data_IF_556623056655
#
_entry.id   IF_556623056655
#
_cell.length_a   1.000
_cell.length_b   1.000
_cell.length_c   1.000
_cell.angle_alpha   90.00
_cell.angle_beta   90.00
_cell.angle_gamma   90.00
#
_symmetry.space_group_name_H-M   'P 1'
#
loop_
_entity.id
_entity.type
_entity.pdbx_description
1 polymer ?
#
# COMPACT_ATOMS: atom_id res chain seq x y z
N UNK A 1 9.96 -19.93 5.29
CA UNK A 1 10.85 -19.61 3.92
C UNK A 1 12.32 -18.74 4.10
N UNK A 2 12.23 -18.38 5.12
CA UNK A 2 13.41 -17.52 5.78
C UNK A 2 15.11 -18.47 5.53
N UNK A 3 14.85 -19.81 5.03
CA UNK A 3 15.74 -20.62 5.40
C UNK A 3 16.18 -21.13 4.09
N UNK A 4 15.07 -20.90 2.81
CA UNK A 4 15.49 -21.62 1.45
C UNK A 4 16.94 -20.90 1.09
N UNK A 5 17.16 -19.84 0.81
CA UNK A 5 18.21 -19.23 0.03
C UNK A 5 19.48 -18.35 1.08
N UNK A 6 19.29 -18.11 2.52
CA UNK A 6 20.49 -17.43 3.25
C UNK A 6 21.25 -18.51 3.29
N UNK A 7 22.21 -18.71 3.16
CA UNK A 7 23.78 -19.81 3.25
C UNK A 7 24.55 -19.37 2.10
N UNK A 8 25.25 -18.00 2.48
CA UNK A 8 26.43 -17.94 1.27
C UNK A 8 27.15 -17.04 2.53
N UNK A 9 27.81 -17.91 3.63
CA UNK A 9 29.36 -17.42 4.12
C UNK A 9 29.39 -17.95 5.44
N UNK A 10 30.44 -19.13 5.15
CA UNK A 10 31.88 -19.45 5.81
C UNK A 10 32.83 -20.11 4.97
N UNK A 11 33.58 -19.42 4.58
CA UNK A 11 34.49 -20.45 4.04
C UNK A 11 35.53 -21.19 4.66
N UNK A 12 35.90 -22.22 4.81
CA UNK A 12 36.90 -22.93 5.66
C UNK A 12 37.23 -23.79 4.44
N UNK A 13 39.28 -23.72 4.18
CA UNK A 13 39.93 -24.49 3.52
C UNK A 13 40.10 -25.65 4.35
N UNK A 14 40.08 -26.91 4.11
CA UNK A 14 40.47 -27.79 4.96
C UNK A 14 40.67 -29.09 4.09
N UNK A 15 41.85 -28.99 3.83
CA UNK A 15 43.13 -30.28 2.89
C UNK A 15 42.97 -31.37 3.77
N UNK A 16 42.19 -32.40 3.09
CA UNK A 16 42.60 -34.14 3.70
C UNK A 16 42.98 -34.99 2.25
N UNK A 17 44.10 -35.40 2.51
CA UNK A 17 44.31 -36.50 1.56
C UNK A 17 43.37 -38.07 2.15
N UNK A 18 42.78 -38.64 1.65
CA UNK A 18 42.78 -39.54 1.56
C UNK A 18 42.10 -40.57 0.09
N UNK A 19 42.50 -41.89 -0.48
CA UNK A 19 42.53 -42.32 -1.58
C UNK A 19 41.36 -43.55 -1.32
N UNK A 20 40.52 -43.71 -2.37
CA UNK A 20 39.60 -44.76 -2.38
C UNK A 20 38.57 -43.94 -1.61
N UNK A 21 37.45 -43.70 -2.68
CA UNK A 21 35.87 -44.44 -2.54
C UNK A 21 34.97 -44.34 -3.59
N UNK A 22 34.41 -45.49 -4.26
CA UNK A 22 34.14 -45.83 -5.37
C UNK A 22 32.95 -44.79 -5.34
N UNK A 23 33.11 -44.18 -6.56
CA UNK A 23 31.66 -43.19 -7.74
C UNK A 23 30.28 -44.96 -7.33
N UNK A 24 30.02 -44.84 -6.32
CA UNK A 24 28.23 -45.02 -6.37
C UNK A 24 27.21 -44.09 -8.07
N UNK A 25 27.42 -44.25 -9.25
CA UNK A 25 26.82 -43.80 -9.99
C UNK A 25 25.53 -44.07 -9.56
N UNK A 26 24.97 -42.93 -9.23
CA UNK A 26 23.21 -42.40 -9.24
C UNK A 26 22.87 -42.25 -10.73
N UNK A 27 21.72 -43.30 -11.08
CA UNK A 27 21.62 -42.73 -12.79
C UNK A 27 21.45 -41.26 -13.26
N UNK A 28 22.15 -41.55 -14.35
CA UNK A 28 22.46 -40.53 -14.82
C UNK A 28 21.20 -39.35 -15.35
N UNK A 29 21.22 -38.67 -14.44
CA UNK A 29 19.89 -37.76 -14.43
C UNK A 29 20.64 -36.81 -15.70
N UNK A 30 19.80 -36.31 -16.76
CA UNK A 30 19.96 -35.65 -17.98
C UNK A 30 20.46 -34.19 -17.58
N UNK A 31 21.53 -33.94 -16.83
CA UNK A 31 21.20 -32.31 -16.29
C UNK A 31 22.12 -31.58 -17.38
N UNK A 32 21.61 -30.67 -17.57
CA UNK A 32 22.17 -29.38 -18.26
C UNK A 32 23.60 -29.38 -18.46
N UNK A 33 24.20 -28.54 -19.80
CA UNK A 33 25.56 -28.57 -19.87
C UNK A 33 25.21 -27.50 -19.99
N UNK A 34 25.86 -26.22 -18.81
CA UNK A 34 26.04 -24.86 -19.16
C UNK A 34 26.77 -24.72 -19.92
N UNK A 35 26.46 -23.46 -21.13
CA UNK A 35 27.93 -23.03 -21.76
C UNK A 35 27.28 -21.47 -21.85
N UNK A 36 27.98 -20.54 -21.17
CA UNK A 36 27.57 -19.29 -20.65
C UNK A 36 27.84 -18.09 -22.56
N UNK A 37 29.05 -18.80 -22.36
CA UNK A 37 29.54 -17.93 -23.69
C UNK A 37 30.52 -19.35 -24.66
N UNK A 38 30.93 -18.78 -25.74
CA UNK A 38 32.07 -19.85 -26.70
C UNK A 38 33.44 -19.95 -25.76
N UNK A 39 33.68 -21.44 -25.75
CA UNK A 39 34.58 -22.23 -25.21
C UNK A 39 34.77 -21.74 -23.59
N UNK A 40 33.72 -21.36 -22.77
CA UNK A 40 33.45 -21.39 -21.20
C UNK A 40 32.10 -22.84 -21.10
N UNK A 41 32.68 -23.48 -20.07
CA UNK A 41 31.67 -24.54 -19.78
C UNK A 41 31.27 -24.70 -18.26
N UNK A 42 30.35 -24.93 -17.62
CA UNK A 42 29.87 -25.47 -16.50
C UNK A 42 29.07 -26.77 -16.71
N UNK A 43 29.16 -27.33 -15.07
CA UNK A 43 27.98 -28.41 -15.47
C UNK A 43 27.65 -28.26 -14.40
N UNK A 44 26.47 -29.18 -13.82
CA UNK A 44 25.67 -29.95 -12.97
C UNK A 44 25.39 -31.14 -12.56
N UNK A 45 26.41 -31.38 -11.46
CA UNK A 45 26.28 -33.15 -11.49
C UNK A 45 25.18 -33.34 -9.46
N UNK A 46 24.69 -34.50 -9.58
CA UNK A 46 23.80 -34.96 -8.49
C UNK A 46 25.09 -35.57 -7.56
N UNK A 47 25.34 -35.14 -6.46
CA UNK A 47 26.31 -35.72 -5.41
C UNK A 47 25.90 -36.36 -4.32
N UNK A 48 26.38 -36.64 -3.34
CA UNK A 48 26.32 -37.27 -1.82
C UNK A 48 25.43 -35.68 -1.38
N UNK A 49 26.50 -34.72 -1.13
CA UNK A 49 25.61 -33.14 -0.94
C UNK A 49 24.61 -32.51 -0.93
N UNK A 50 23.97 -33.20 -2.50
CA UNK A 50 22.87 -32.85 -3.04
C UNK A 50 23.34 -32.29 -4.63
N UNK A 51 22.73 -31.02 -5.11
CA UNK A 51 22.85 -30.68 -6.44
C UNK A 51 24.61 -29.98 -6.15
N UNK A 52 25.44 -29.98 -7.01
CA UNK A 52 26.55 -29.17 -7.46
C UNK A 52 26.41 -28.52 -8.48
N UNK A 53 27.29 -27.27 -8.98
CA UNK A 53 27.48 -26.83 -9.98
C UNK A 53 29.34 -26.89 -9.66
N UNK A 54 29.61 -27.41 -10.83
CA UNK A 54 31.20 -27.25 -10.97
C UNK A 54 31.32 -25.91 -11.81
N UNK A 55 31.94 -25.21 -11.40
CA UNK A 55 32.00 -24.07 -11.92
C UNK A 55 33.25 -23.85 -13.32
N UNK A 56 33.35 -22.81 -14.01
CA UNK A 56 34.30 -23.35 -15.40
C UNK A 56 36.12 -23.29 -14.66
N UNK A 57 36.12 -22.32 -13.29
CA UNK A 57 37.63 -22.38 -13.07
C UNK A 57 37.66 -23.65 -12.15
N UNK A 58 36.46 -24.58 -12.31
CA UNK A 58 36.76 -25.87 -11.27
C UNK A 58 35.94 -25.69 -9.86
N UNK A 59 35.88 -24.63 -9.32
CA UNK A 59 35.57 -24.42 -8.04
C UNK A 59 34.13 -25.28 -7.86
N UNK A 60 33.43 -25.15 -7.07
CA UNK A 60 31.55 -25.96 -6.22
C UNK A 60 31.33 -25.25 -5.93
N UNK A 61 29.81 -24.83 -6.65
CA UNK A 61 28.88 -24.41 -5.95
C UNK A 61 27.85 -25.11 -5.44
N UNK A 62 27.30 -25.50 -3.86
CA UNK A 62 26.58 -26.45 -4.03
C UNK A 62 25.06 -25.40 -4.17
N UNK A 63 24.26 -25.98 -5.32
CA UNK A 63 22.70 -25.69 -5.38
C UNK A 63 21.32 -25.80 -4.63
N UNK A 64 21.70 -27.00 -4.24
CA UNK A 64 20.76 -27.82 -3.36
C UNK A 64 20.90 -29.09 -2.29
N UNK A 65 21.13 -28.46 -0.90
CA UNK A 65 21.46 -29.91 0.02
C UNK A 65 20.83 -30.71 -0.09
N UNK A 66 21.24 -31.65 0.04
CA UNK A 66 20.60 -33.54 -0.17
C UNK A 66 19.38 -33.31 0.99
N UNK A 67 19.59 -32.77 2.50
CA UNK A 67 18.59 -32.25 3.36
C UNK A 67 17.29 -32.06 2.77
N UNK A 68 17.04 -31.53 2.17
CA UNK A 68 16.01 -30.43 1.24
C UNK A 68 15.44 -31.48 0.05
N UNK A 69 16.00 -32.49 -0.04
CA UNK A 69 15.69 -33.21 -1.45
C UNK A 69 14.73 -33.99 -0.67
N UNK A 70 14.59 -34.58 0.05
CA UNK A 70 13.80 -35.88 0.82
C UNK A 70 11.96 -34.93 1.09
N UNK A 71 11.85 -33.30 1.43
CA UNK A 71 11.02 -32.46 1.60
C UNK A 71 10.38 -32.21 -0.20
N UNK A 72 10.96 -32.73 -1.26
CA UNK A 72 10.43 -32.09 -2.93
C UNK A 72 9.10 -32.85 -3.21
N UNK A 73 8.18 -32.21 -3.70
CA UNK A 73 7.57 -33.00 -4.46
C UNK A 73 7.96 -32.92 -6.04
N UNK A 74 8.17 -34.13 -6.82
CA UNK A 74 8.98 -34.23 -8.00
C UNK A 74 10.16 -33.81 -7.91
N UNK A 75 10.54 -33.95 -9.18
CA UNK A 75 12.08 -33.62 -10.06
C UNK A 75 12.63 -32.41 -9.31
N UNK A 76 13.71 -31.87 -9.22
CA UNK A 76 14.31 -30.59 -9.39
C UNK A 76 14.48 -30.31 -10.88
N UNK A 77 14.49 -29.21 -11.22
CA UNK A 77 14.38 -28.44 -12.78
C UNK A 77 15.51 -27.79 -13.07
N UNK A 78 16.17 -27.84 -14.06
CA UNK A 78 16.88 -27.06 -14.23
C UNK A 78 16.55 -26.30 -15.88
N UNK A 79 16.79 -24.67 -15.77
CA UNK A 79 16.43 -24.37 -17.66
C UNK A 79 17.29 -23.46 -17.46
N UNK A 80 18.26 -23.14 -18.66
CA UNK A 80 18.92 -22.38 -19.29
C UNK A 80 18.03 -21.18 -19.75
N UNK A 81 18.86 -19.98 -19.73
CA UNK A 81 18.21 -18.68 -20.14
C UNK A 81 18.97 -17.17 -19.83
N UNK A 82 18.76 -16.61 -20.56
CA UNK A 82 19.22 -15.24 -19.91
C UNK A 82 17.88 -14.05 -19.45
N UNK A 83 18.29 -13.75 -17.84
CA UNK A 83 17.45 -13.63 -17.39
C UNK A 83 17.30 -12.14 -16.44
N UNK A 84 19.08 -12.00 -16.68
CA UNK A 84 19.00 -10.29 -16.37
C UNK A 84 19.37 -9.89 -17.67
N UNK A 85 19.55 -10.41 -18.73
CA UNK A 85 19.02 -9.64 -19.85
C UNK A 85 20.22 -8.83 -20.91
N UNK A 86 21.45 -9.29 -19.66
CA UNK A 86 23.09 -8.69 -20.22
C UNK A 86 23.15 -9.31 -21.56
N UNK A 87 23.25 -10.86 -21.85
CA UNK A 87 23.36 -11.85 -23.37
C UNK A 87 24.01 -12.62 -23.38
N UNK A 88 24.59 -13.14 -22.08
CA UNK A 88 24.96 -14.32 -21.26
C UNK A 88 23.85 -15.45 -21.16
N UNK A 89 24.40 -16.26 -21.12
CA UNK A 89 23.14 -17.47 -20.73
C UNK A 89 23.33 -17.82 -19.22
N UNK A 90 22.21 -17.54 -18.35
CA UNK A 90 22.25 -18.24 -16.87
C UNK A 90 21.30 -19.22 -16.60
N UNK A 91 20.93 -19.86 -15.24
CA UNK A 91 20.25 -20.25 -15.25
C UNK A 91 19.30 -20.45 -14.10
N UNK A 92 17.97 -21.22 -14.17
CA UNK A 92 17.47 -21.72 -13.20
C UNK A 92 17.24 -22.65 -12.28
N UNK A 93 17.05 -22.59 -10.83
CA UNK A 93 17.09 -23.98 -10.53
C UNK A 93 15.59 -24.02 -9.68
N UNK A 94 14.41 -24.84 -10.36
CA UNK A 94 13.25 -24.97 -9.65
C UNK A 94 12.97 -26.46 -8.81
N UNK A 95 12.15 -26.07 -7.99
CA UNK A 95 11.94 -27.37 -6.93
C UNK A 95 10.61 -26.74 -6.38
N UNK A 96 9.60 -27.75 -6.44
CA UNK A 96 8.18 -27.84 -5.80
C UNK A 96 8.32 -28.54 -4.60
N UNK A 97 7.97 -27.97 -3.23
CA UNK A 97 7.86 -28.80 -2.37
C UNK A 97 6.47 -29.90 -2.05
N UNK A 98 5.81 -30.51 -1.11
CA UNK A 98 5.00 -31.60 -0.73
C UNK A 98 3.99 -30.38 -0.52
N UNK A 99 2.74 -30.72 -1.56
CA UNK A 99 1.53 -29.88 -1.31
C UNK A 99 1.97 -28.69 -1.73
N UNK A 100 2.05 -28.21 -2.02
CA UNK A 100 2.58 -26.98 -3.29
C UNK A 100 2.09 -26.95 -4.40
N UNK A 101 1.37 -25.88 -4.89
CA UNK A 101 0.69 -25.95 -6.54
C UNK A 101 1.98 -25.13 -6.96
N UNK A 102 2.83 -24.42 -6.49
CA UNK A 102 4.20 -23.22 -6.93
C UNK A 102 5.23 -23.85 -6.77
N UNK A 103 5.93 -23.53 -7.67
CA UNK A 103 7.41 -23.68 -8.03
C UNK A 103 8.71 -23.17 -7.77
N UNK A 104 9.24 -23.10 -6.40
CA UNK A 104 10.15 -21.99 -6.01
C UNK A 104 11.38 -22.57 -7.25
N UNK A 105 11.73 -20.95 -7.49
CA UNK A 105 12.67 -20.57 -7.87
C UNK A 105 13.97 -20.35 -7.98
N UNK A 106 15.68 -20.68 -7.33
CA UNK A 106 16.31 -19.73 -7.84
C UNK A 106 17.04 -19.45 -8.90
N UNK A 107 17.49 -18.12 -9.18
CA UNK A 107 18.21 -17.76 -10.06
C UNK A 107 19.76 -18.01 -9.89
N UNK A 108 20.64 -18.39 -11.10
CA UNK A 108 22.23 -18.01 -10.64
C UNK A 108 22.60 -17.34 -12.52
N UNK A 109 23.17 -16.28 -11.83
CA UNK A 109 23.45 -15.29 -13.26
C UNK A 109 24.85 -15.51 -13.16
N UNK A 110 25.27 -15.43 -14.88
CA UNK A 110 27.24 -15.81 -15.12
C UNK A 110 27.26 -14.24 -14.95
N UNK A 111 28.55 -14.42 -14.58
CA UNK A 111 29.10 -13.22 -14.57
C UNK A 111 30.26 -13.01 -15.90
N UNK A 112 30.14 -12.70 -16.97
CA UNK A 112 31.85 -12.60 -18.39
C UNK A 112 33.13 -12.15 -17.38
N UNK A 113 33.35 -11.36 -16.87
CA UNK A 113 33.98 -10.73 -16.07
C UNK A 113 34.88 -11.48 -14.97
N UNK A 114 33.97 -12.56 -14.46
CA UNK A 114 34.33 -13.86 -13.45
C UNK A 114 34.73 -14.56 -13.87
N UNK A 115 33.98 -14.99 -14.73
CA UNK A 115 33.68 -16.61 -15.73
C UNK A 115 32.81 -17.51 -14.79
N UNK A 116 32.09 -17.09 -13.92
CA UNK A 116 31.32 -17.44 -12.73
C UNK A 116 30.08 -17.32 -12.61
N UNK A 117 29.25 -18.19 -12.02
CA UNK A 117 27.69 -17.97 -12.06
C UNK A 117 27.28 -17.57 -10.53
N UNK A 118 26.43 -16.83 -10.07
CA UNK A 118 26.91 -16.24 -9.23
C UNK A 118 25.11 -16.44 -8.41
N UNK A 119 24.18 -16.67 -7.85
CA UNK A 119 22.94 -16.48 -6.92
C UNK A 119 22.16 -15.41 -6.65
N UNK A 120 21.51 -15.04 -7.76
CA UNK A 120 20.56 -13.92 -7.53
C UNK A 120 20.20 -14.00 -6.20
N UNK A 121 20.27 -13.17 -5.10
CA UNK A 121 19.70 -12.66 -3.82
C UNK A 121 18.61 -11.72 -4.00
N UNK A 122 17.63 -12.15 -3.49
CA UNK A 122 16.29 -10.89 -2.85
C UNK A 122 16.50 -10.73 -1.43
N UNK A 123 16.78 -9.48 -1.58
CA UNK A 123 17.29 -8.34 -0.23
C UNK A 123 16.25 -8.96 1.06
N UNK A 124 16.19 -8.77 1.91
CA UNK A 124 14.80 -8.92 2.82
C UNK A 124 14.06 -7.60 2.73
N UNK A 125 14.34 -6.62 2.56
CA UNK A 125 13.61 -5.29 2.00
C UNK A 125 12.92 -5.51 1.29
N UNK A 126 12.86 -6.03 -0.33
CA UNK A 126 12.50 -6.40 -1.48
C UNK A 126 11.90 -7.88 -1.02
N UNK A 127 12.26 -8.45 -0.33
CA UNK A 127 11.38 -9.62 -0.09
C UNK A 127 10.18 -9.47 0.89
N UNK A 128 10.15 -8.63 1.85
CA UNK A 128 9.49 -7.91 2.49
C UNK A 128 8.18 -7.13 1.45
N UNK A 129 8.49 -7.01 0.16
CA UNK A 129 7.49 -6.21 -0.52
C UNK A 129 6.36 -7.50 -1.40
N UNK A 130 7.61 -8.50 -1.86
CA UNK A 130 6.93 -9.17 -3.04
C UNK A 130 5.73 -10.07 -2.27
N UNK A 131 4.62 -10.58 -2.97
CA UNK A 131 3.98 -10.81 -3.49
C UNK A 131 4.38 -12.82 -2.39
N UNK A 132 4.78 -13.24 -2.73
CA UNK A 132 5.29 -14.57 -1.89
C UNK A 132 6.45 -14.57 -1.05
N UNK A 133 7.22 -13.25 -0.83
CA UNK A 133 8.24 -12.82 -0.08
C UNK A 133 9.53 -13.73 -0.99
N UNK A 134 9.82 -14.55 -2.00
CA UNK A 134 10.67 -14.88 -3.40
C UNK A 134 10.29 -15.42 -4.30
N UNK A 135 10.71 -15.82 -5.41
CA UNK A 135 10.56 -15.69 -6.64
C UNK A 135 9.93 -17.25 -6.75
N UNK A 136 8.67 -17.20 -7.70
CA UNK A 136 7.85 -18.50 -7.92
C UNK A 136 7.22 -18.78 -9.14
N UNK A 137 7.28 -19.31 -9.98
CA UNK A 137 7.53 -20.36 -11.24
C UNK A 137 7.43 -18.95 -12.27
N UNK A 138 8.66 -18.69 -12.17
CA UNK A 138 9.45 -17.38 -12.83
C UNK A 138 9.60 -17.91 -14.57
N UNK A 139 9.07 -16.44 -14.71
CA UNK A 139 9.00 -16.32 -16.41
C UNK A 139 9.42 -14.95 -16.88
N UNK A 140 10.38 -15.72 -18.04
CA UNK A 140 10.92 -14.38 -18.68
C UNK A 140 10.43 -13.29 -19.64
N UNK A 141 10.30 -12.57 -19.48
CA UNK A 141 9.69 -10.93 -20.23
C UNK A 141 10.59 -10.81 -21.21
N UNK A 142 11.21 -11.27 -22.86
CA UNK A 142 12.32 -10.97 -23.52
C UNK A 142 12.25 -9.36 -23.97
N UNK A 143 10.72 -9.04 -24.01
CA UNK A 143 10.39 -7.88 -24.86
C UNK A 143 10.23 -6.44 -23.97
N UNK A 144 10.38 -6.78 -22.90
CA UNK A 144 10.63 -5.90 -21.47
C UNK A 144 12.15 -5.46 -20.97
N UNK A 145 12.58 -6.80 -21.30
CA UNK A 145 13.72 -7.12 -20.33
C UNK A 145 13.43 -7.38 -18.84
N UNK A 146 12.41 -8.24 -18.68
CA UNK A 146 12.12 -8.02 -17.03
C UNK A 146 11.86 -9.83 -16.92
N UNK A 147 11.97 -10.10 -15.65
CA UNK A 147 11.28 -11.44 -15.12
C UNK A 147 9.91 -11.39 -14.43
N UNK A 148 8.94 -11.94 -14.51
CA UNK A 148 8.00 -12.43 -14.08
C UNK A 148 7.80 -13.31 -12.47
N UNK A 149 7.71 -13.43 -11.70
CA UNK A 149 7.09 -14.11 -10.50
C UNK A 149 6.18 -14.25 -9.95
N UNK A 150 5.38 -15.72 -9.99
CA UNK A 150 3.81 -15.65 -9.71
C UNK A 150 3.73 -17.38 -9.18
N UNK A 151 2.95 -16.62 -8.32
CA UNK A 151 2.26 -17.91 -6.57
C UNK A 151 0.65 -17.48 -6.81
N UNK A 152 0.37 -18.42 -6.20
CA UNK A 152 -0.69 -18.96 -5.64
C UNK A 152 -1.34 -19.09 -4.47
N UNK A 153 -1.15 -17.77 -3.93
CA UNK A 153 -1.03 -17.72 -2.09
C UNK A 153 -1.61 -18.44 -1.53
N UNK A 154 -3.55 -18.97 -2.15
CA UNK A 154 -4.57 -19.31 -1.22
C UNK A 154 -5.46 -20.32 -2.81
N UNK A 155 -5.43 -20.34 -3.80
CA UNK A 155 -5.65 -21.10 -5.22
C UNK A 155 -6.81 -20.24 -5.40
N UNK A 156 -7.65 -19.04 -4.93
CA UNK A 156 -8.53 -17.72 -5.16
C UNK A 156 -7.66 -16.81 -6.64
N UNK A 157 -6.56 -16.23 -6.29
CA UNK A 157 -5.80 -15.44 -7.25
C UNK A 157 -4.53 -15.90 -7.65
N UNK A 158 -3.68 -15.63 -8.47
CA UNK A 158 -2.56 -15.91 -8.99
C UNK A 158 -1.90 -14.53 -9.01
N UNK A 159 -1.09 -14.33 -7.98
CA UNK A 159 -0.38 -13.04 -7.47
C UNK A 159 0.92 -13.16 -8.52
N UNK A 160 1.08 -11.88 -9.10
CA UNK A 160 2.42 -11.58 -10.03
C UNK A 160 3.48 -10.14 -9.48
N UNK A 161 4.57 -10.63 -9.30
CA UNK A 161 5.60 -10.09 -9.05
C UNK A 161 6.32 -9.22 -10.26
N UNK A 162 6.47 -8.20 -11.25
CA UNK A 162 7.21 -8.33 -12.54
C UNK A 162 8.95 -7.70 -11.91
N UNK A 163 9.62 -8.09 -12.08
CA UNK A 163 10.95 -7.45 -11.50
C UNK A 163 12.05 -7.23 -13.08
N UNK A 164 13.06 -5.89 -12.69
CA UNK A 164 14.11 -6.45 -13.18
C UNK A 164 15.11 -6.18 -12.67
N UNK A 165 16.06 -6.81 -13.38
CA UNK A 165 17.13 -7.11 -12.74
C UNK A 165 18.70 -6.18 -13.39
N UNK A 166 19.14 -5.28 -12.67
CA UNK A 166 20.35 -4.47 -13.52
C UNK A 166 21.86 -5.45 -13.34
N UNK A 167 22.27 -5.01 -14.24
CA UNK A 167 24.11 -5.58 -13.90
C UNK A 167 24.63 -5.79 -13.18
N UNK A 168 24.59 -4.91 -12.27
CA UNK A 168 25.52 -4.83 -10.55
C UNK A 168 24.22 -6.14 -9.74
N UNK A 169 23.70 -7.16 -10.66
CA UNK A 169 22.54 -8.03 -10.25
C UNK A 169 21.16 -7.69 -8.79
N UNK A 170 21.50 -6.04 -9.02
CA UNK A 170 20.12 -5.06 -8.01
C UNK A 170 18.91 -5.94 -8.86
N UNK A 171 18.06 -6.32 -7.99
CA UNK A 171 16.84 -6.24 -8.40
C UNK A 171 15.74 -5.26 -7.79
N UNK A 172 14.57 -4.67 -8.49
CA UNK A 172 13.70 -3.97 -8.15
C UNK A 172 12.31 -4.53 -9.25
N UNK A 173 11.40 -4.24 -8.35
CA UNK A 173 9.98 -4.44 -8.50
C UNK A 173 9.23 -3.05 -9.45
N UNK A 174 9.12 -3.54 -10.27
CA UNK A 174 8.42 -2.87 -11.82
C UNK A 174 7.08 -3.01 -11.52
N UNK A 175 6.12 -3.96 -11.84
CA UNK A 175 4.72 -4.05 -11.46
C UNK A 175 4.70 -5.12 -10.55
N UNK A 176 3.59 -4.75 -9.81
CA UNK A 176 2.74 -5.95 -8.37
C UNK A 176 1.31 -5.57 -8.62
N UNK A 177 0.62 -7.23 -8.76
CA UNK A 177 -0.49 -7.54 -8.56
C UNK A 177 -0.83 -7.16 -6.86
N UNK A 178 -2.05 -6.21 -6.81
CA UNK A 178 -2.22 -6.23 -5.24
C UNK A 178 -3.91 -6.74 -5.22
N UNK A 179 -4.17 -7.35 -4.28
CA UNK A 179 -5.89 -7.62 -3.74
C UNK A 179 -6.46 -6.13 -3.88
N UNK A 180 -7.53 -6.53 -3.99
CA UNK A 180 -9.12 -5.43 -3.14
C UNK A 180 -8.17 -5.13 -2.06
N UNK A 181 -8.85 -3.76 -1.78
CA UNK A 181 -7.84 -2.90 -0.84
C UNK A 181 -9.09 -1.57 -0.72
N UNK A 182 -9.56 -1.73 0.40
CA UNK A 182 -10.20 -0.73 1.56
C UNK A 182 -9.53 0.49 1.12
N UNK A 183 -9.59 1.81 1.12
CA UNK A 183 -8.73 2.83 1.40
C UNK A 183 -8.60 3.26 2.83
N UNK A 184 -8.10 3.85 3.75
CA UNK A 184 -7.59 3.70 4.87
C UNK A 184 -8.22 4.44 5.62
N UNK A 185 -8.87 5.91 4.72
CA UNK A 185 -9.53 6.43 5.38
C UNK A 185 -10.84 7.44 4.25
N UNK A 186 -11.43 8.15 4.21
CA UNK A 186 -12.39 9.07 3.90
C UNK A 186 -11.52 9.07 2.27
N UNK A 187 -12.64 9.25 1.40
CA UNK A 187 -13.87 8.49 1.20
C UNK A 187 -13.95 7.08 1.20
N UNK A 188 -12.84 6.23 2.05
CA UNK A 188 -13.51 4.23 2.21
C UNK A 188 -13.73 3.56 0.73
N UNK A 189 -13.27 4.52 0.01
CA UNK A 189 -12.89 3.43 -1.37
C UNK A 189 -12.52 2.47 -1.67
N UNK A 190 -13.46 1.22 -1.91
CA UNK A 190 -12.70 -0.42 -2.66
C UNK A 190 -12.23 0.27 -3.70
N UNK A 191 -10.24 0.07 -3.66
CA UNK A 191 -9.86 0.12 -4.77
C UNK A 191 -9.60 -1.89 -5.21
N UNK A 192 -10.25 -2.00 -6.21
CA UNK A 192 -9.92 -3.40 -7.10
C UNK A 192 -8.98 -3.95 -7.12
N UNK A 193 -9.17 -5.21 -7.15
CA UNK A 193 -7.65 -6.13 -7.56
C UNK A 193 -7.31 -5.20 -8.83
N UNK A 194 -5.76 -4.93 -8.63
CA UNK A 194 -5.26 -4.23 -9.32
C UNK A 194 -3.54 -4.18 -9.90
N UNK A 195 -2.99 -4.18 -11.27
CA UNK A 195 -1.81 -3.70 -11.37
C UNK A 195 -1.18 -2.74 -10.70
N UNK A 196 -0.14 -2.74 -9.62
CA UNK A 196 0.38 -1.25 -9.52
C UNK A 196 2.07 -0.97 -10.08
N UNK A 197 2.26 -0.11 -11.00
CA UNK A 197 3.28 0.17 -11.65
C UNK A 197 4.41 0.88 -10.28
N UNK A 198 5.85 0.75 -10.09
CA UNK A 198 6.44 1.56 -9.45
C UNK A 198 7.35 2.11 -10.16
N UNK A 199 8.16 3.22 -9.76
CA UNK A 199 9.26 4.49 -10.25
C UNK A 199 10.38 3.01 -9.90
N UNK A 200 12.05 3.94 -10.02
CA UNK A 200 13.20 3.32 -9.87
C UNK A 200 13.46 3.33 -8.22
N UNK A 201 12.47 4.30 -7.31
CA UNK A 201 12.81 4.51 -6.40
C UNK A 201 11.50 3.88 -4.90
N UNK A 202 10.84 2.85 -6.15
CA UNK A 202 10.03 2.18 -5.15
C UNK A 202 8.73 2.90 -4.78
N UNK A 203 8.49 4.08 -5.56
CA UNK A 203 7.50 4.44 -5.05
C UNK A 203 5.85 4.14 -5.86
N UNK A 204 4.88 4.48 -5.62
CA UNK A 204 3.78 3.94 -7.00
C UNK A 204 3.55 4.73 -7.59
N UNK A 205 2.98 4.70 -8.52
CA UNK A 205 3.01 5.70 -9.89
C UNK A 205 1.61 5.64 -10.53
N UNK A 206 1.32 4.26 -10.66
CA UNK A 206 -0.05 3.99 -11.28
C UNK A 206 -0.83 2.62 -10.94
N UNK A 207 -2.22 2.87 -10.84
CA UNK A 207 -2.45 1.29 -10.46
C UNK A 207 -3.91 0.95 -11.24
N UNK A 208 -3.74 -0.04 -11.90
CA UNK A 208 -4.56 -0.09 -13.04
C UNK A 208 -5.17 -1.53 -12.32
N UNK A 209 -6.27 -1.38 -12.72
CA UNK A 209 -7.55 -2.71 -12.27
C UNK A 209 -7.25 -3.51 -13.15
N UNK A 210 -6.91 -5.37 -12.50
CA UNK A 210 -7.46 -6.27 -13.30
C UNK A 210 -8.69 -6.38 -13.41
N UNK A 211 -8.94 -6.45 -14.07
CA UNK A 211 -10.48 -7.37 -14.73
C UNK A 211 -11.00 -8.27 -13.86
N UNK A 212 -11.68 -9.18 -12.85
CA UNK A 212 -12.33 -10.26 -13.02
C UNK A 212 -13.92 -9.96 -13.56
N UNK A 213 -14.11 -9.12 -13.49
CA UNK A 213 -15.51 -8.80 -14.21
C UNK A 213 -15.95 -7.14 -14.65
N UNK A 214 -16.65 -6.35 -15.10
CA UNK A 214 -17.19 -5.55 -15.88
C UNK A 214 -18.48 -4.45 -14.81
N UNK A 215 -18.72 -4.86 -14.03
CA UNK A 215 -19.64 -4.14 -13.47
C UNK A 215 -19.56 -4.28 -11.39
N UNK A 216 -18.04 -4.66 -11.24
CA UNK A 216 -17.53 -4.10 -10.12
C UNK A 216 -16.72 -2.61 -10.42
N UNK A 217 -16.36 -2.29 -11.47
CA UNK A 217 -15.45 -0.90 -12.00
C UNK A 217 -16.57 0.10 -11.90
N UNK A 218 -17.94 -0.37 -11.78
CA UNK A 218 -18.68 1.17 -11.83
C UNK A 218 -18.47 2.54 -10.25
N UNK A 219 -18.59 3.87 -11.05
CA UNK A 219 -18.38 4.42 -9.81
C UNK A 219 -19.69 5.48 -10.57
N UNK A 220 -20.06 6.22 -9.41
CA UNK A 220 -21.21 7.22 -9.95
C UNK A 220 -20.83 9.03 -8.92
N UNK A 221 -21.16 9.97 -9.59
CA UNK A 221 -20.56 10.80 -9.51
C UNK A 221 -21.09 11.40 -8.40
N UNK A 222 -20.66 11.30 -6.75
CA UNK A 222 -21.40 11.98 -5.64
C UNK A 222 -21.66 13.45 -5.33
N UNK A 223 -20.79 14.23 -6.07
CA UNK A 223 -21.00 15.85 -5.94
C UNK A 223 -22.41 16.82 -7.50
N UNK A 224 -22.71 17.69 -7.03
CA UNK A 224 -23.63 18.40 -8.15
C UNK A 224 -22.26 18.85 -9.22
N UNK A 225 -21.25 18.82 -8.84
CA UNK A 225 -20.43 19.25 -10.11
C UNK A 225 -18.92 19.12 -10.37
N UNK A 226 -18.63 17.90 -10.82
CA UNK A 226 -17.01 17.80 -10.61
C UNK A 226 -16.27 17.69 -11.75
N UNK A 227 -15.28 18.92 -11.75
CA UNK A 227 -14.24 19.16 -12.53
C UNK A 227 -13.43 17.90 -13.04
N UNK A 228 -12.91 17.54 -14.47
CA UNK A 228 -12.27 16.90 -15.24
C UNK A 228 -10.63 17.23 -15.23
N UNK A 229 -10.20 16.57 -15.34
CA UNK A 229 -8.45 17.25 -15.75
C UNK A 229 -7.89 16.15 -16.41
N UNK A 230 -6.54 16.43 -17.22
CA UNK A 230 -6.30 16.04 -18.32
C UNK A 230 -4.85 15.26 -17.69
N UNK A 231 -4.89 15.31 -16.83
CA UNK A 231 -3.44 14.70 -16.10
C UNK A 231 -3.79 14.83 -14.29
N UNK A 232 -3.47 13.81 -13.06
CA UNK A 232 -3.46 13.54 -11.85
C UNK A 232 -2.84 15.21 -11.59
N UNK A 233 -3.06 16.47 -11.45
CA UNK A 233 -2.62 17.27 -11.25
C UNK A 233 -3.79 18.36 -11.41
N UNK A 234 -3.56 19.31 -10.50
CA UNK A 234 -4.92 20.22 -10.15
C UNK A 234 -4.90 21.97 -11.06
N UNK A 235 -3.54 21.81 -11.62
CA UNK A 235 -3.22 23.10 -12.92
C UNK A 235 -3.46 21.98 -13.99
N UNK A 236 -4.47 20.95 -14.09
CA UNK A 236 -4.72 20.53 -15.54
C UNK A 236 -6.27 20.16 -15.93
N UNK A 237 -6.93 21.34 -14.86
CA UNK A 237 -7.69 21.06 -14.75
C UNK A 237 -8.81 21.54 -16.18
N UNK A 238 -9.84 21.10 -16.93
CA UNK A 238 -10.00 21.53 -18.19
C UNK A 238 -11.70 21.72 -18.10
N UNK A 239 -12.28 22.11 -18.91
CA UNK A 239 -13.67 23.14 -19.67
C UNK A 239 -14.80 21.69 -18.89
N UNK A 240 -14.47 20.75 -18.81
CA UNK A 240 -15.33 19.56 -18.96
C UNK A 240 -15.70 19.27 -17.62
N UNK A 241 -16.72 19.15 -17.45
CA UNK A 241 -17.26 18.75 -15.73
C UNK A 241 -17.91 17.01 -15.95
N UNK A 242 -18.45 16.63 -14.60
CA UNK A 242 -19.60 15.68 -14.28
C UNK A 242 -20.57 16.08 -13.59
N UNK A 243 -21.71 15.50 -13.67
CA UNK A 243 -22.80 15.57 -12.99
C UNK A 243 -23.13 14.66 -12.04
N UNK A 244 -24.05 15.02 -10.58
CA UNK A 244 -24.01 14.08 -10.04
C UNK A 244 -24.99 12.79 -10.43
N UNK A 245 -24.50 12.22 -10.19
CA UNK A 245 -25.22 11.01 -10.71
C UNK A 245 -24.92 10.09 -12.04
N UNK A 246 -23.98 10.95 -12.72
CA UNK A 246 -23.57 10.52 -14.04
C UNK A 246 -22.85 9.20 -13.40
N UNK A 247 -22.72 8.07 -14.66
CA UNK A 247 -21.60 6.95 -14.79
C UNK A 247 -20.99 7.13 -14.76
N UNK A 248 -19.75 6.58 -14.97
CA UNK A 248 -18.55 6.08 -15.17
C UNK A 248 -17.42 4.83 -14.52
N UNK A 249 -16.95 4.37 -15.67
CA UNK A 249 -15.52 3.19 -14.89
C UNK A 249 -14.77 3.70 -14.52
N UNK A 250 -14.47 2.99 -13.28
CA UNK A 250 -12.98 2.98 -12.81
C UNK A 250 -11.79 2.54 -14.05
N UNK A 251 -10.76 3.25 -14.10
CA UNK A 251 -9.63 2.89 -15.03
C UNK A 251 -8.29 3.26 -14.36
N UNK A 252 -8.15 4.12 -13.70
CA UNK A 252 -6.85 3.86 -13.12
C UNK A 252 -6.86 4.85 -11.51
N UNK A 253 -5.92 4.34 -10.89
CA UNK A 253 -5.66 5.35 -9.80
C UNK A 253 -4.51 5.81 -9.60
N UNK A 254 -3.91 7.18 -9.32
CA UNK A 254 -2.75 7.65 -8.84
C UNK A 254 -2.92 7.95 -7.69
N UNK A 255 -2.08 7.08 -6.65
CA UNK A 255 -2.54 7.53 -5.26
C UNK A 255 -3.74 7.80 -5.15
N UNK A 256 -4.06 8.54 -3.80
CA UNK A 256 -5.73 8.31 -2.89
C UNK A 256 -6.02 9.02 -3.16
N UNK A 257 -5.57 9.68 -4.13
CA UNK A 257 -5.82 11.58 -4.71
C UNK A 257 -6.60 11.56 -5.61
N UNK A 258 -6.68 10.64 -6.82
CA UNK A 258 -6.63 10.45 -8.41
C UNK A 258 -7.19 9.77 -8.89
N UNK A 259 -8.43 9.65 -9.33
CA UNK A 259 -8.97 8.50 -10.15
C UNK A 259 -9.03 8.79 -11.84
N UNK A 260 -8.55 8.03 -12.78
CA UNK A 260 -8.99 7.99 -14.13
C UNK A 260 -10.24 7.20 -14.11
N UNK A 261 -10.98 8.24 -15.21
CA UNK A 261 -12.28 7.24 -15.52
C UNK A 261 -12.90 6.90 -16.95
N UNK A 262 -13.46 5.96 -16.92
CA UNK A 262 -14.30 5.83 -18.50
C UNK A 262 -15.65 6.53 -18.37
N UNK A 263 -16.10 7.30 -19.15
CA UNK A 263 -17.91 7.96 -19.17
C UNK A 263 -18.89 8.22 -20.49
N UNK A 264 -19.74 8.01 -20.78
CA UNK A 264 -20.42 8.11 -21.74
C UNK A 264 -20.27 10.13 -22.36
N UNK A 265 -19.82 10.19 -23.13
CA UNK A 265 -19.68 11.17 -23.65
C UNK A 265 -21.07 11.74 -24.93
N UNK A 266 -21.18 12.80 -24.95
CA UNK A 266 -22.51 13.17 -26.21
C UNK A 266 -21.95 12.38 -27.51
N UNK A 267 -20.83 12.14 -27.98
CA UNK A 267 -20.36 11.35 -29.05
C UNK A 267 -19.65 9.76 -29.31
N UNK A 268 -19.35 9.68 -28.15
CA UNK A 268 -19.03 8.46 -27.52
C UNK A 268 -18.16 8.82 -26.14
N UNK A 269 -17.50 6.98 -25.70
CA UNK A 269 -16.75 7.13 -24.90
C UNK A 269 -15.57 8.12 -24.51
N UNK A 270 -16.03 8.61 -23.28
CA UNK A 270 -15.11 9.71 -23.17
C UNK A 270 -14.09 8.53 -21.95
N UNK A 271 -12.58 9.58 -22.00
CA UNK A 271 -11.53 9.03 -20.50
C UNK A 271 -11.29 11.20 -19.83
N UNK A 272 -11.19 10.56 -18.46
CA UNK A 272 -10.92 11.97 -17.94
C UNK A 272 -10.25 11.74 -16.33
N UNK A 273 -9.79 12.19 -16.07
CA UNK A 273 -8.96 12.45 -14.71
C UNK A 273 -9.94 13.27 -13.32
N UNK A 274 -10.45 12.42 -12.43
CA UNK A 274 -10.76 13.61 -11.38
C UNK A 274 -10.26 13.31 -10.12
N UNK A 275 -10.26 14.27 -9.40
CA UNK A 275 -9.69 14.63 -7.84
C UNK A 275 -11.17 13.87 -6.80
N UNK A 276 -10.34 12.74 -6.38
CA UNK A 276 -11.08 12.38 -5.08
C UNK A 276 -11.24 12.85 -3.97
N UNK A 277 -10.38 13.90 -3.77
CA UNK A 277 -10.42 14.96 -2.89
C UNK A 277 -11.83 16.17 -3.11
N UNK A 278 -11.92 16.06 -4.43
CA UNK A 278 -13.31 17.50 -4.96
C UNK A 278 -14.58 16.55 -4.77
N UNK A 279 -14.52 15.17 -5.26
CA UNK A 279 -15.56 14.63 -5.36
C UNK A 279 -16.39 14.37 -4.03
N UNK A 280 -15.39 13.67 -2.99
CA UNK A 280 -15.57 13.90 -1.77
C UNK A 280 -15.25 14.91 -0.56
N UNK A 281 -15.67 15.98 -1.19
CA UNK A 281 -15.19 16.92 0.01
C UNK A 281 -16.30 17.34 0.86
N UNK A 282 -16.17 17.37 2.15
CA UNK A 282 -17.08 17.08 3.09
C UNK A 282 -17.63 18.27 3.20
N UNK A 283 -17.19 19.65 2.64
CA UNK A 283 -17.66 21.11 2.91
C UNK A 283 -18.67 20.83 1.92
N UNK A 284 -18.49 20.38 0.59
CA UNK A 284 -19.38 20.59 -0.42
C UNK A 284 -20.32 19.71 0.17
N UNK A 285 -20.38 18.44 0.85
CA UNK A 285 -21.35 17.20 0.66
C UNK A 285 -21.91 17.87 1.89
N UNK A 286 -21.20 18.83 2.74
CA UNK A 286 -22.19 19.39 3.50
C UNK A 286 -23.62 20.13 3.47
N UNK A 287 -23.06 20.93 2.41
CA UNK A 287 -23.87 22.30 1.84
C UNK A 287 -25.41 21.46 1.55
N UNK A 288 -25.27 20.29 0.98
CA UNK A 288 -26.37 19.68 0.41
C UNK A 288 -26.96 18.90 1.13
N UNK A 289 -26.52 17.57 2.01
CA UNK A 289 -26.92 17.11 3.20
C UNK A 289 -26.87 17.22 4.70
N UNK A 290 -26.43 18.66 5.02
CA UNK A 290 -25.80 18.53 6.62
C UNK A 290 -27.17 18.99 7.37
N UNK A 291 -28.38 19.14 6.89
CA UNK A 291 -29.38 19.26 7.56
C UNK A 291 -30.79 17.82 7.44
N UNK A 292 -29.97 16.73 7.13
CA UNK A 292 -31.05 15.67 6.90
C UNK A 292 -30.71 15.11 8.49
N UNK A 293 -32.06 14.30 8.40
CA UNK A 293 -31.94 13.58 9.79
C UNK A 293 -30.95 12.40 9.67
N UNK A 294 -29.95 12.73 10.76
CA UNK A 294 -28.57 11.64 10.62
C UNK A 294 -29.16 10.17 12.27
N UNK A 295 -28.61 9.10 11.79
CA UNK A 295 -28.65 8.30 12.65
C UNK A 295 -27.57 8.46 14.23
N UNK A 296 -26.68 9.08 14.08
CA UNK A 296 -25.96 9.84 15.22
C UNK A 296 -26.26 11.53 15.23
N UNK A 297 -26.11 11.74 16.43
CA UNK A 297 -25.98 13.25 17.02
C UNK A 297 -24.42 13.77 17.85
N UNK A 298 -23.81 14.53 16.46
CA UNK A 298 -22.40 14.82 17.18
C UNK A 298 -22.84 16.49 17.41
N UNK A 299 -22.26 16.42 18.46
CA UNK A 299 -22.31 18.01 19.33
C UNK A 299 -20.68 18.21 19.69
N UNK A 300 -20.86 19.53 19.37
CA UNK A 300 -19.89 20.61 19.67
C UNK A 300 -20.30 21.63 20.53
N UNK A 301 -19.52 21.82 22.09
CA UNK A 301 -20.12 23.00 22.62
C UNK A 301 -18.32 23.47 23.27
N UNK A 302 -18.38 25.14 22.96
CA UNK A 302 -17.15 25.35 23.78
C UNK A 302 -18.05 26.44 24.96
N UNK A 303 -17.02 26.48 25.97
CA UNK A 303 -17.21 27.64 26.98
C UNK A 303 -16.69 28.60 27.42
N UNK A 304 -17.00 29.39 26.05
CA UNK A 304 -16.27 30.97 26.23
C UNK A 304 -17.56 31.89 26.90
N UNK A 305 -18.77 31.19 27.27
CA UNK A 305 -19.34 32.26 28.24
C UNK A 305 -19.45 31.70 29.46
N UNK A 306 -18.05 30.76 30.33
CA UNK A 306 -18.00 30.98 31.20
C UNK A 306 -17.48 31.75 31.95
N UNK A 307 -17.63 32.88 32.99
CA UNK A 307 -16.91 33.48 33.59
C UNK A 307 -15.93 33.37 34.84
N UNK A 308 -15.71 32.11 35.05
CA UNK A 308 -13.90 31.96 35.67
C UNK A 308 -13.84 31.25 35.06
N UNK A 309 -12.06 31.38 35.14
CA UNK A 309 -11.15 31.10 34.06
C UNK A 309 -11.27 31.57 32.86
N UNK A 310 -12.11 32.72 32.19
CA UNK A 310 -12.41 33.03 30.94
C UNK A 310 -11.08 32.33 29.53
N UNK A 311 -9.98 32.29 30.20
CA UNK A 311 -8.63 32.16 29.45
C UNK A 311 -8.39 31.04 29.14
N UNK A 312 -8.68 29.79 29.56
CA UNK A 312 -9.14 28.28 29.97
C UNK A 312 -10.07 27.85 29.02
N UNK A 313 -10.94 28.32 29.67
CA UNK A 313 -12.51 27.62 29.08
C UNK A 313 -12.63 28.04 27.78
N UNK A 314 -12.10 29.19 26.95
CA UNK A 314 -12.07 29.54 25.83
C UNK A 314 -11.63 28.75 25.01
N UNK A 315 -10.74 27.87 24.92
CA UNK A 315 -10.25 27.43 24.50
C UNK A 315 -10.45 26.02 25.03
N UNK A 316 -11.45 25.69 25.54
CA UNK A 316 -12.01 23.98 25.93
C UNK A 316 -13.30 23.86 25.19
N UNK A 317 -13.59 23.08 23.86
CA UNK A 317 -14.62 22.38 23.52
C UNK A 317 -14.69 20.98 24.18
N UNK A 318 -16.17 20.80 24.39
CA UNK A 318 -16.58 19.22 24.15
C UNK A 318 -17.31 18.89 22.84
N UNK A 319 -16.63 17.39 22.03
CA UNK A 319 -17.25 17.04 21.55
C UNK A 319 -17.99 15.58 22.14
N UNK A 320 -19.39 15.26 21.83
CA UNK A 320 -20.09 14.32 22.24
C UNK A 320 -20.86 13.49 20.94
N UNK A 321 -20.95 12.45 21.00
CA UNK A 321 -21.48 11.25 19.76
C UNK A 321 -23.00 10.78 20.80
N UNK A 322 -24.05 10.83 20.34
CA UNK A 322 -24.95 10.34 21.18
C UNK A 322 -25.58 9.67 19.73
N UNK A 323 -26.43 8.53 19.94
CA UNK A 323 -26.86 7.48 19.00
C UNK A 323 -28.50 7.49 19.27
N UNK A 324 -29.35 8.23 18.47
CA UNK A 324 -30.42 8.29 18.80
C UNK A 324 -31.53 7.46 18.18
N UNK A 325 -30.72 6.79 17.17
CA UNK A 325 -31.28 5.46 16.46
C UNK A 325 -31.86 4.46 17.61
N UNK A 326 -32.40 3.24 16.84
CA UNK A 326 -32.96 2.12 17.67
C UNK A 326 -31.71 0.72 17.68
N UNK A 327 -30.62 0.88 16.71
CA UNK A 327 -29.68 0.14 16.55
C UNK A 327 -28.26 0.53 16.81
N UNK A 328 -27.36 -0.40 17.55
CA UNK A 328 -26.25 -0.44 17.71
C UNK A 328 -25.38 0.64 16.13
N UNK A 329 -24.48 1.33 16.63
CA UNK A 329 -23.76 1.76 15.64
C UNK A 329 -22.28 1.64 15.74
N UNK A 330 -21.56 0.87 15.01
CA UNK A 330 -20.36 0.27 15.24
C UNK A 330 -19.49 1.27 14.05
N UNK A 331 -18.51 2.12 14.71
CA UNK A 331 -17.28 2.91 14.27
C UNK A 331 -16.39 1.91 14.23
N UNK A 332 -15.83 1.23 13.54
CA UNK A 332 -14.60 0.58 13.23
C UNK A 332 -13.72 1.11 12.33
N UNK A 333 -12.69 2.20 12.94
CA UNK A 333 -12.01 3.54 11.37
C UNK A 333 -12.99 4.49 10.90
N UNK A 334 -13.50 4.99 12.22
CA UNK A 334 -14.30 6.41 11.88
C UNK A 334 -13.19 7.29 12.00
N UNK A 335 -13.37 8.66 11.27
CA UNK A 335 -12.28 9.75 11.73
C UNK A 335 -13.21 11.38 11.99
N UNK A 336 -12.64 11.72 12.45
CA UNK A 336 -13.22 12.85 12.96
C UNK A 336 -12.30 14.26 12.29
N UNK A 337 -13.38 14.83 11.77
CA UNK A 337 -13.12 15.95 11.14
C UNK A 337 -13.60 17.46 11.54
N UNK A 338 -12.78 18.40 11.10
CA UNK A 338 -13.34 19.69 11.49
C UNK A 338 -13.60 21.07 10.09
N UNK A 339 -14.47 21.24 9.84
CA UNK A 339 -14.69 22.10 8.85
C UNK A 339 -14.44 23.25 9.62
N UNK A 340 -13.46 24.59 9.06
CA UNK A 340 -13.20 25.46 9.07
C UNK A 340 -13.70 26.98 8.59
N UNK A 341 -14.57 27.20 8.42
CA UNK A 341 -15.68 28.72 7.45
C UNK A 341 -14.65 29.54 8.28
N UNK A 342 -13.84 30.28 7.17
CA UNK A 342 -13.72 31.82 7.60
C UNK A 342 -14.89 32.68 7.12
N UNK A 343 -14.48 34.26 7.67
CA UNK A 343 -15.75 34.75 7.59
C UNK A 343 -16.48 35.70 6.03
N UNK A 344 -15.02 35.04 5.31
CA UNK A 344 -15.72 35.42 3.67
C UNK A 344 -16.28 34.17 2.96
N UNK A 345 -16.68 33.13 4.30
CA UNK A 345 -16.83 32.09 3.90
C UNK A 345 -16.71 30.91 2.96
N UNK A 346 -15.06 31.03 3.07
CA UNK A 346 -13.99 29.71 2.75
C UNK A 346 -14.01 28.62 3.48
N UNK A 347 -14.31 27.85 3.32
CA UNK A 347 -14.04 26.79 3.82
C UNK A 347 -13.23 25.50 3.81
N UNK A 348 -12.49 25.22 4.73
CA UNK A 348 -11.23 24.20 4.75
C UNK A 348 -11.45 22.54 6.05
N UNK A 349 -11.45 21.69 5.29
CA UNK A 349 -11.69 20.51 6.13
C UNK A 349 -10.42 20.31 6.17
N UNK A 350 -10.15 19.77 7.77
CA UNK A 350 -9.12 18.97 8.23
C UNK A 350 -9.23 17.69 8.83
N UNK A 351 -8.55 16.57 9.01
CA UNK A 351 -8.80 15.66 9.71
C UNK A 351 -7.75 16.00 11.42
N UNK A 352 -9.06 15.60 12.38
CA UNK A 352 -8.35 15.88 13.65
C UNK A 352 -7.86 14.63 14.01
N UNK A 353 -8.76 13.37 14.36
CA UNK A 353 -7.98 11.86 14.52
C UNK A 353 -8.91 11.00 14.12
N UNK A 354 -8.12 10.05 14.42
CA UNK A 354 -9.32 8.59 14.17
C UNK A 354 -10.03 8.54 15.69
N UNK A 355 -11.20 7.60 14.81
CA UNK A 355 -11.59 6.82 15.90
C UNK A 355 -12.00 5.08 15.94
N UNK A 356 -11.28 4.63 16.68
CA UNK A 356 -10.91 3.35 16.57
C UNK A 356 -11.72 2.19 17.11
N UNK A 357 -12.44 1.63 16.77
CA UNK A 357 -13.23 0.34 17.41
C UNK A 357 -14.42 0.76 18.53
N UNK A 358 -15.07 1.74 18.24
CA UNK A 358 -16.52 2.35 19.18
C UNK A 358 -17.68 2.02 18.89
N UNK A 359 -18.26 0.99 19.92
CA UNK A 359 -19.56 1.22 19.57
C UNK A 359 -20.32 1.79 20.14
N UNK A 360 -21.53 2.42 19.66
CA UNK A 360 -22.16 3.39 20.73
C UNK A 360 -23.87 2.89 20.57
N UNK A 361 -24.20 2.49 21.77
CA UNK A 361 -25.76 1.48 21.68
C UNK A 361 -26.79 2.27 21.43
N UNK A 362 -27.80 2.14 21.61
CA UNK A 362 -29.33 2.86 21.25
C UNK A 362 -29.41 3.92 22.76
N UNK A 363 -29.55 5.04 22.20
CA UNK A 363 -29.94 6.01 23.32
C UNK A 363 -28.80 6.25 24.04
N UNK A 364 -27.54 5.96 23.81
CA UNK A 364 -26.10 6.00 24.56
C UNK A 364 -25.62 7.64 23.77
N UNK A 365 -24.85 7.86 25.30
CA UNK A 365 -24.38 9.38 24.71
C UNK A 365 -22.51 9.27 25.56
N UNK A 366 -21.77 9.63 24.62
CA UNK A 366 -20.41 9.31 24.72
C UNK A 366 -19.89 10.84 24.68
N UNK A 367 -19.15 11.28 25.50
CA UNK A 367 -17.62 12.06 25.26
C UNK A 367 -16.59 11.63 24.26
N UNK A 368 -16.61 12.55 22.99
CA UNK A 368 -15.14 12.10 22.40
C UNK A 368 -13.96 12.47 22.91
N UNK A 369 -13.86 13.62 23.10
CA UNK A 369 -13.53 15.03 23.51
C UNK A 369 -13.56 16.08 24.30
N UNK A 370 -12.73 16.27 25.76
CA UNK A 370 -13.36 17.36 26.21
C UNK A 370 -11.64 18.23 26.63
N UNK A 371 -10.62 18.21 25.85
CA UNK A 371 -9.84 18.68 26.46
C UNK A 371 -9.28 20.39 25.36
N UNK A 372 -8.77 21.06 26.05
CA UNK A 372 -8.54 22.46 25.27
C UNK A 372 -7.62 22.39 24.09
N UNK A 373 -7.43 23.78 23.23
CA UNK A 373 -6.64 23.59 22.09
C UNK A 373 -5.05 24.07 23.18
N UNK A 374 -3.99 23.48 23.11
CA UNK A 374 -2.56 23.61 23.76
C UNK A 374 -1.73 24.08 22.55
N UNK A 375 -0.42 24.84 22.91
CA UNK A 375 0.61 25.10 21.99
C UNK A 375 1.80 24.19 22.37
N UNK A 376 2.56 22.99 21.93
CA UNK A 376 3.08 22.64 22.32
C UNK A 376 4.52 22.75 21.18
N UNK A 377 5.37 22.49 20.86
CA UNK A 377 6.31 22.41 20.02
C UNK A 377 6.30 23.68 19.16
N UNK A 378 5.61 24.65 19.16
CA UNK A 378 5.04 25.40 18.17
C UNK A 378 4.07 25.47 17.34
N UNK A 379 3.42 24.05 17.52
CA UNK A 379 2.12 23.84 17.08
C UNK A 379 0.97 23.90 17.72
N UNK A 380 -0.35 23.90 17.39
CA UNK A 380 -1.61 24.15 18.17
C UNK A 380 -1.72 22.47 18.54
N UNK A 381 -2.63 22.35 18.69
CA UNK A 381 -2.82 20.37 19.47
C UNK A 381 -3.92 20.28 20.37
N UNK A 382 -4.60 19.46 19.89
CA UNK A 382 -5.18 18.77 21.31
C UNK A 382 -4.86 17.57 21.89
N UNK A 383 -4.92 17.38 23.06
CA UNK A 383 -4.54 16.05 23.57
C UNK A 383 -5.38 14.77 23.68
N UNK A 384 -5.49 14.08 22.98
CA UNK A 384 -6.10 12.68 22.24
C UNK A 384 -5.43 11.26 22.37
N UNK A 385 -5.56 10.63 23.57
CA UNK A 385 -4.39 9.69 23.99
C UNK A 385 -4.91 8.31 22.70
N UNK A 386 -4.11 7.19 21.95
CA UNK A 386 -4.11 6.50 21.19
C UNK A 386 -4.06 5.21 22.03
N UNK A 387 -4.87 4.40 22.44
CA UNK A 387 -4.36 2.96 23.00
C UNK A 387 -4.25 4.06 25.01
N UNK A 388 -3.18 3.45 25.12
CA UNK A 388 -2.29 3.67 26.41
C UNK A 388 -1.17 4.79 26.42
N UNK A 389 -0.93 5.35 25.29
CA UNK A 389 -0.04 6.56 24.49
C UNK A 389 -0.60 7.66 24.39
N UNK A 390 0.11 8.28 25.29
CA UNK A 390 0.00 10.06 25.16
C UNK A 390 0.26 10.54 23.83
N UNK A 391 -0.76 11.05 23.56
CA UNK A 391 -0.93 11.82 21.93
C UNK A 391 -1.24 12.96 21.64
N UNK A 392 -1.36 13.53 21.25
CA UNK A 392 -1.38 15.04 20.23
C UNK A 392 -1.89 14.85 18.74
N UNK A 393 -3.29 15.50 19.00
CA UNK A 393 -3.25 16.28 17.52
C UNK A 393 -3.37 17.25 16.72
N UNK A 394 -2.90 17.64 15.42
CA UNK A 394 -2.94 18.89 14.95
C UNK A 394 -4.49 19.60 15.13
N UNK A 395 -4.75 20.83 15.57
CA UNK A 395 -6.08 21.31 15.29
C UNK A 395 -6.73 21.67 14.33
N UNK A 396 -5.42 22.68 13.98
CA UNK A 396 -5.85 23.65 12.71
C UNK A 396 -5.67 22.92 11.69
N UNK A 397 -5.54 23.16 9.96
CA UNK A 397 -5.10 23.23 9.43
C UNK A 397 -3.73 23.61 8.58
N UNK A 398 -3.15 23.18 8.01
CA UNK A 398 -1.78 23.76 7.51
C UNK A 398 -2.21 25.04 6.78
N UNK A 399 -1.17 26.08 6.59
CA UNK A 399 -1.67 27.32 5.75
C UNK A 399 -3.13 28.19 5.77
N UNK A 400 -3.68 27.74 7.16
CA UNK A 400 -4.59 28.98 7.58
C UNK A 400 -4.32 29.86 7.45
N UNK A 401 -5.05 31.03 6.87
CA UNK A 401 -4.92 32.11 7.09
C UNK A 401 -5.01 32.82 8.88
N UNK A 402 -4.24 34.24 9.20
CA UNK A 402 -4.81 34.73 10.28
C UNK A 402 -6.57 35.40 9.96
N UNK A 403 -7.16 34.89 10.76
CA UNK A 403 -8.54 35.42 11.38
C UNK A 403 -9.24 34.62 12.37
N UNK A 404 -10.82 34.46 11.64
CA UNK A 404 -11.62 34.37 12.95
C UNK A 404 -13.16 32.82 12.11
N UNK A 405 -12.92 31.91 12.87
CA UNK A 405 -13.25 30.93 12.09
C UNK A 405 -14.63 30.18 13.02
N UNK A 406 -15.23 30.05 12.10
CA UNK A 406 -16.39 29.21 12.47
C UNK A 406 -16.02 27.72 12.22
N UNK A 407 -16.44 26.54 13.41
CA UNK A 407 -16.04 25.20 13.63
C UNK A 407 -16.70 24.50 13.54
N UNK A 408 -17.37 23.41 13.17
CA UNK A 408 -18.23 22.34 13.13
C UNK A 408 -17.57 20.94 13.07
N UNK A 409 -17.52 20.51 13.52
CA UNK A 409 -17.19 18.76 13.42
C UNK A 409 -18.14 17.98 12.70
N UNK A 410 -17.17 17.00 12.23
CA UNK A 410 -17.40 16.03 11.24
C UNK A 410 -17.08 14.57 11.59
N UNK A 411 -18.05 13.34 11.70
CA UNK A 411 -17.98 11.93 11.51
C UNK A 411 -17.90 11.85 10.59
N UNK A 412 -16.79 10.76 10.06
CA UNK A 412 -17.06 9.81 8.65
C UNK A 412 -16.62 8.39 9.68
N UNK A 413 -16.60 7.42 9.19
CA UNK A 413 -16.84 5.82 9.02
C UNK A 413 -17.20 5.31 7.96
N UNK A 414 -16.19 4.11 7.71
CA UNK A 414 -16.86 2.90 6.50
C UNK A 414 -18.47 2.51 6.60
N UNK A 415 -18.99 1.91 7.87
CA UNK A 415 -20.24 1.53 8.06
C UNK A 415 -21.03 2.33 8.65
N UNK A 416 -20.71 3.84 7.85
CA UNK A 416 -21.87 5.10 8.35
C UNK A 416 -22.21 5.22 7.05
N UNK A 417 -23.69 5.31 6.92
CA UNK A 417 -24.46 5.89 5.49
C UNK A 417 -23.95 6.99 4.86
N UNK A 418 -23.45 7.66 5.49
CA UNK A 418 -23.35 9.24 5.13
C UNK A 418 -22.12 9.73 6.36
N UNK A 419 -21.53 11.06 5.70
CA UNK A 419 -20.51 11.74 6.74
C UNK A 419 -21.71 12.50 7.93
N UNK A 420 -21.81 12.50 8.86
CA UNK A 420 -22.39 12.59 10.21
C UNK A 420 -21.90 14.24 11.27
N UNK A 421 -22.66 15.28 11.02
CA UNK A 421 -22.63 16.84 10.87
C UNK A 421 -22.79 16.80 11.81
N UNK A 422 -21.85 17.98 13.03
CA UNK A 422 -22.22 19.12 13.91
C UNK A 422 -23.45 19.52 14.01
N UNK A 423 -24.57 19.57 14.54
CA UNK A 423 -25.42 20.46 14.79
C UNK A 423 -25.14 22.04 15.25
N UNK A 424 -23.82 22.09 16.25
CA UNK A 424 -23.53 23.71 16.61
C UNK A 424 -22.51 23.66 16.19
N UNK A 425 -21.71 25.00 16.07
CA UNK A 425 -20.58 25.50 15.58
C UNK A 425 -19.92 26.44 17.25
N UNK A 426 -18.68 26.34 17.11
CA UNK A 426 -17.79 27.30 17.67
C UNK A 426 -17.40 28.20 17.15
N UNK A 427 -16.61 29.42 17.60
CA UNK A 427 -15.81 30.22 17.12
C UNK A 427 -14.49 30.34 17.14
N UNK A 428 -14.07 30.22 16.35
CA UNK A 428 -11.89 30.59 17.28
C UNK A 428 -11.48 31.73 16.15
N UNK A 429 -10.54 32.03 17.15
CA UNK A 429 -8.91 32.91 16.01
C UNK A 429 -8.20 32.32 15.62
N UNK A 430 -7.62 32.43 14.43
CA UNK A 430 -6.10 31.19 14.60
C UNK A 430 -5.54 32.72 14.19
N UNK A 431 -4.23 32.81 14.47
CA UNK A 431 -3.80 31.84 15.63
C UNK A 431 -4.62 32.21 16.79
N UNK A 432 -4.73 30.95 18.05
CA UNK A 432 -5.48 31.54 19.15
C UNK A 432 -4.57 32.12 20.16
N UNK A 433 -5.31 32.77 20.59
CA UNK A 433 -4.16 33.73 22.17
C UNK A 433 -4.56 32.69 23.21
N UNK A 434 -3.91 31.83 23.70
CA UNK A 434 -3.83 30.72 24.64
C UNK A 434 -3.27 31.42 25.74
N UNK A 435 -3.61 31.46 27.32
CA UNK A 435 -2.95 31.69 27.82
C UNK A 435 -1.72 30.83 28.63
N UNK A 436 -0.63 31.12 29.39
CA UNK A 436 0.71 29.99 29.86
C UNK A 436 0.55 29.05 30.11
N UNK A 437 -0.92 28.37 31.00
CA UNK A 437 -0.82 27.39 31.12
C UNK A 437 -1.19 26.45 30.13
N UNK A 438 -1.56 26.83 28.86
CA UNK A 438 -1.92 25.84 27.86
C UNK A 438 -0.93 25.97 26.95
N UNK A 439 0.32 26.34 27.20
CA UNK A 439 1.78 26.91 26.35
C UNK A 439 3.00 26.09 26.90
N UNK A 440 2.94 24.68 26.14
CA UNK A 440 4.02 23.69 26.35
C UNK A 440 5.50 24.18 25.85
N UNK A 441 6.56 23.91 26.04
CA UNK A 441 7.65 24.70 25.53
C UNK A 441 7.97 23.73 23.86
#
# INVERSE_FOLDING_TARGET
MRRFFHLAARGICLAFLSPGLMNLAFAEENLPRLLPEPGVSAHIERRKEGYVLTQPDGSKLVLLDSDWLNGLDGPVSFETGDYDFDGYTDFSLGAREAGSLDVGVALYLYNPKAKAFSPLIIEDELGGKLNCGELWNVERIPERKLIKSSCSLDGHYNRVDILSIDRDQTVRLVEQSRPEEQMSGWPYLMKPMRMVTYDAQGNSVLEVPLAPDETEQGWEVPVEKLALYSDPDRQSTTNSYLAKGDKARKLVFAGDDWMKIAYQGKTGPLEGWISLKEAYDLAAWQAENGQKLQSLQLGLADYSEVDKDQDYYKHLFTLTLANESREAVELGYGELHLIFTSADGQQTTHKLYDLFNKTLEPGKSETLDDNPVQKRGGQFVIYHPVGDDDAYSPFFPEGLTTGKYKIRPILTGPNLKSPIYGQDEIEMDYPPKLPDSLIEP
#
